data_IF_101311069023
#
_entry.id   IF_101311069023
#
_cell.length_a   1.000
_cell.length_b   1.000
_cell.length_c   1.000
_cell.angle_alpha   90.00
_cell.angle_beta   90.00
_cell.angle_gamma   90.00
#
_symmetry.space_group_name_H-M   'P 1'
#
loop_
_entity.id
_entity.type
_entity.pdbx_description
1 polymer ?
#
# COMPACT_ATOMS: atom_id res chain seq x y z
N UNK A 1 -14.40 14.73 -1.30
CA UNK A 1 -14.38 13.35 0.07
C UNK A 1 -13.36 14.43 0.71
N UNK A 2 -12.73 14.64 1.85
CA UNK A 2 -11.93 14.12 2.35
C UNK A 2 -11.90 12.40 2.87
N UNK A 3 -10.39 11.66 1.77
CA UNK A 3 -10.38 10.50 2.24
C UNK A 3 -9.34 10.63 3.62
N UNK A 4 -9.62 9.32 4.69
CA UNK A 4 -9.22 9.18 5.54
C UNK A 4 -8.36 8.29 5.55
N UNK A 5 -7.14 9.06 6.55
CA UNK A 5 -5.86 8.07 6.67
C UNK A 5 -5.31 8.08 7.77
N UNK A 6 -4.45 6.89 7.63
CA UNK A 6 -3.61 6.46 8.81
C UNK A 6 -2.25 7.12 8.46
N UNK A 7 -1.69 8.15 9.02
CA UNK A 7 0.16 8.65 8.74
C UNK A 7 1.03 7.20 9.82
N UNK A 8 1.74 6.95 8.83
CA UNK A 8 2.85 5.77 9.82
C UNK A 8 4.20 6.49 9.26
N UNK A 9 5.09 6.96 9.81
CA UNK A 9 6.52 7.38 9.73
C UNK A 9 7.40 6.49 9.86
N UNK A 10 8.27 5.81 8.34
CA UNK A 10 9.19 4.78 8.77
C UNK A 10 10.29 5.39 9.84
N UNK A 11 10.55 4.32 10.77
CA UNK A 11 11.71 4.58 11.69
C UNK A 11 12.90 3.44 11.99
N UNK A 12 13.00 2.44 10.86
CA UNK A 12 14.02 1.53 10.84
C UNK A 12 13.93 1.65 9.29
N UNK A 13 15.63 1.29 8.92
CA UNK A 13 15.97 1.25 7.70
C UNK A 13 15.48 -0.19 6.69
N UNK A 14 15.72 -0.49 5.18
CA UNK A 14 15.38 -1.80 4.90
C UNK A 14 13.42 -2.05 5.37
N UNK A 15 12.77 -0.91 5.19
CA UNK A 15 11.88 -1.08 5.55
C UNK A 15 10.78 -0.79 3.81
N UNK A 16 10.42 -1.99 3.92
CA UNK A 16 9.27 -2.36 2.47
C UNK A 16 7.85 -1.65 2.86
N UNK A 17 7.12 -0.82 1.61
CA UNK A 17 6.05 -0.62 2.00
C UNK A 17 4.87 -1.64 2.10
N UNK A 18 5.25 -2.85 1.49
CA UNK A 18 4.68 -4.00 2.16
C UNK A 18 4.60 -4.72 3.45
N UNK A 19 6.07 -4.37 4.00
CA UNK A 19 6.08 -4.70 5.14
C UNK A 19 5.33 -3.21 6.31
N UNK A 20 5.10 -2.46 6.08
CA UNK A 20 4.82 -1.49 6.65
C UNK A 20 3.33 -1.71 6.66
N UNK A 21 2.73 -2.18 5.38
CA UNK A 21 1.06 -2.27 5.58
C UNK A 21 0.79 -3.82 6.64
N UNK A 22 1.66 -4.90 6.33
CA UNK A 22 1.37 -6.18 6.92
C UNK A 22 1.79 -5.49 8.69
N UNK A 23 2.65 -4.78 8.82
CA UNK A 23 2.67 -4.50 10.24
C UNK A 23 1.67 -3.46 10.92
N UNK A 24 0.84 -2.57 10.19
CA UNK A 24 -0.60 -1.95 10.33
C UNK A 24 -1.26 -2.75 10.45
N UNK A 25 -1.96 -3.21 9.50
CA UNK A 25 -3.27 -3.77 9.58
C UNK A 25 -3.12 -5.59 9.45
N UNK A 26 -2.01 -6.03 9.77
CA UNK A 26 -2.22 -7.78 10.20
C UNK A 26 -2.36 -8.47 8.85
N UNK A 27 -2.87 -7.55 7.48
CA UNK A 27 -3.33 -8.38 6.83
C UNK A 27 -2.31 -7.69 5.07
N UNK A 28 -2.62 -8.38 4.04
CA UNK A 28 -2.20 -7.46 3.05
C UNK A 28 -3.59 -7.84 1.89
N UNK A 29 -4.38 -6.96 2.19
CA UNK A 29 -5.86 -6.87 1.20
C UNK A 29 -4.85 -6.61 -0.30
N UNK A 30 -6.12 -7.38 -1.40
CA UNK A 30 -5.54 -7.27 -2.87
C UNK A 30 -5.83 -6.21 -3.27
N UNK A 31 -4.68 -5.55 -3.90
CA UNK A 31 -4.89 -4.00 -4.54
C UNK A 31 -4.71 -2.95 -3.85
N UNK A 32 -4.18 -3.46 -1.92
CA UNK A 32 -4.20 -2.02 -1.59
C UNK A 32 -3.03 -1.48 -0.80
N UNK A 33 -1.84 -1.89 -1.86
CA UNK A 33 -0.30 -1.77 -1.71
C UNK A 33 -0.73 -0.37 -3.50
N UNK A 34 -1.17 -1.11 -4.05
CA UNK A 34 -1.50 -0.18 -5.81
C UNK A 34 -1.74 1.50 -5.01
N UNK A 35 -3.19 1.06 -4.34
CA UNK A 35 -3.94 2.39 -3.50
C UNK A 35 -2.91 3.46 -2.80
N UNK A 36 -2.30 2.60 -2.08
CA UNK A 36 -1.29 3.05 -1.10
C UNK A 36 -0.27 4.27 -1.73
N UNK A 37 -0.15 3.21 -3.22
CA UNK A 37 0.90 4.34 -4.37
C UNK A 37 0.84 4.74 -4.88
N UNK A 38 -0.70 5.39 -5.35
CA UNK A 38 -1.35 5.98 -6.02
C UNK A 38 -1.64 7.32 -5.16
N UNK A 39 -1.91 7.17 -3.85
CA UNK A 39 -2.24 7.77 -2.68
C UNK A 39 -0.97 8.68 -2.22
N UNK A 40 0.25 8.51 -2.56
CA UNK A 40 1.18 8.89 -2.08
C UNK A 40 2.36 8.52 -3.36
N UNK A 41 2.15 9.42 -4.36
CA UNK A 41 3.13 9.36 -5.39
C UNK A 41 4.92 9.57 -4.96
N UNK A 42 4.76 9.94 -4.08
CA UNK A 42 6.77 10.35 -4.02
C UNK A 42 6.95 9.07 -3.24
N UNK A 43 6.19 7.56 -2.86
CA UNK A 43 6.50 6.47 -2.17
C UNK A 43 7.43 5.43 -3.46
N UNK A 44 6.77 5.92 -4.67
CA UNK A 44 6.41 5.31 -5.49
C UNK A 44 8.38 5.28 -5.89
N UNK A 45 8.97 6.70 -6.34
CA UNK A 45 10.04 6.95 -6.01
C UNK A 45 11.27 5.99 -5.34
N UNK A 46 10.92 5.66 -4.16
CA UNK A 46 11.86 4.91 -3.20
C UNK A 46 12.03 3.64 -3.39
N UNK A 47 11.21 3.26 -4.27
CA UNK A 47 11.68 1.64 -4.13
C UNK A 47 13.17 0.53 -4.14
N UNK A 48 13.08 -0.28 -3.61
CA UNK A 48 12.09 -1.20 -2.88
C UNK A 48 12.11 -0.94 -1.08
N UNK A 49 13.23 0.04 -0.89
CA UNK A 49 13.45 0.68 0.44
C UNK A 49 12.69 1.86 0.64
N UNK A 50 11.86 2.01 1.55
CA UNK A 50 11.82 3.52 2.03
C UNK A 50 12.70 4.18 2.84
N UNK A 51 12.96 5.83 2.56
CA UNK A 51 13.63 6.38 3.47
C UNK A 51 13.58 6.44 5.01
N UNK A 52 13.90 6.32 5.54
CA UNK A 52 13.76 7.10 7.26
C UNK A 52 13.22 7.75 7.35
N UNK A 53 12.28 8.83 7.84
CA UNK A 53 11.74 9.96 8.39
C UNK A 53 10.22 10.00 6.98
N UNK A 54 10.31 9.23 6.24
CA UNK A 54 9.26 9.15 5.62
C UNK A 54 7.84 8.90 5.88
N UNK A 55 7.03 9.61 5.57
CA UNK A 55 5.82 9.52 6.13
C UNK A 55 4.62 8.96 5.19
N UNK A 56 4.41 7.58 5.19
CA UNK A 56 3.44 7.21 4.06
C UNK A 56 2.04 7.45 4.89
N UNK A 57 0.98 7.36 4.38
CA UNK A 57 -0.73 7.93 4.44
C UNK A 57 -1.09 6.59 3.74
N UNK A 58 -1.69 5.98 4.71
CA UNK A 58 -2.62 4.50 4.43
C UNK A 58 -3.86 5.07 4.53
N UNK A 59 -4.79 4.73 3.23
CA UNK A 59 -6.71 5.38 3.48
C UNK A 59 -7.21 3.96 4.05
N UNK A 60 -7.99 4.71 4.99
CA UNK A 60 -8.93 3.65 5.68
C UNK A 60 -9.56 3.35 4.99
N UNK A 61 -10.73 4.46 4.14
CA UNK A 61 -11.89 3.73 3.57
C UNK A 61 -11.80 2.83 2.51
N UNK A 62 -12.25 1.61 2.66
CA UNK A 62 -12.14 0.74 1.93
C UNK A 62 -10.69 -0.41 1.84
N UNK A 63 -10.45 -0.86 2.98
CA UNK A 63 -9.79 -1.77 3.07
C UNK A 63 -10.76 -3.30 3.01
N UNK A 64 -11.09 -3.33 1.97
CA UNK A 64 -12.29 -4.76 1.37
C UNK A 64 -11.33 -5.74 1.59
N UNK A 65 -11.92 -6.86 1.79
CA UNK A 65 -11.16 -8.12 1.51
C UNK A 65 -12.14 -9.14 0.44
N UNK A 66 -12.75 -8.32 -0.37
CA UNK A 66 -13.68 -9.26 -1.26
C UNK A 66 -12.60 -9.42 -2.25
N UNK A 67 -12.70 -10.88 -2.98
CA UNK A 67 -11.72 -11.21 -4.01
C UNK A 67 -12.39 -10.28 -5.08
N UNK A 68 -11.22 -9.31 -5.53
CA UNK A 68 -11.91 -8.64 -6.76
C UNK A 68 -11.99 -9.84 -7.47
N UNK A 69 -13.00 -9.86 -8.63
CA UNK A 69 -13.39 -10.46 -9.31
C UNK A 69 -13.19 -9.73 -10.97
N UNK A 70 -11.83 -10.70 -11.27
CA UNK A 70 -10.81 -10.44 -12.24
C UNK A 70 -11.08 -11.10 -13.42
N UNK A 71 -11.06 -10.26 -14.19
CA UNK A 71 -11.62 -10.83 -15.54
C UNK A 71 -10.06 -11.83 -16.13
N UNK A 72 -10.33 -12.86 -15.93
CA UNK A 72 -8.72 -13.85 -16.43
C UNK A 72 -8.76 -13.58 -17.94
N UNK A 73 -7.45 -12.38 -18.36
CA UNK A 73 -7.27 -12.74 -20.20
C UNK A 73 -6.18 -13.88 -19.78
N UNK A 74 -6.25 -14.40 -20.93
CA UNK A 74 -5.49 -15.89 -21.24
C UNK A 74 -4.84 -15.25 -22.38
N UNK A 75 -3.41 -14.83 -22.24
CA UNK A 75 -2.85 -14.46 -23.23
C UNK A 75 -2.40 -15.30 -24.90
N UNK A 76 -2.84 -16.79 -24.51
CA UNK A 76 -1.97 -17.41 -25.25
C UNK A 76 -3.28 -19.24 -24.72
N UNK A 77 -3.42 -19.73 -25.46
CA UNK A 77 -4.20 -21.51 -25.30
C UNK A 77 -3.62 -22.04 -24.64
#
# INVERSE_FOLDING_TARGET
MTEKFIAETIKSEEMTLSQVIWRLLRQQPIGYLERVLAFNQDLSLQAPYLTVGTVVKLPVEEITNEPRQTDVIRLWD
#
